data_IF_469489679454
#
_entry.id   IF_469489679454
#
_cell.length_a   1.000
_cell.length_b   1.000
_cell.length_c   1.000
_cell.angle_alpha   90.00
_cell.angle_beta   90.00
_cell.angle_gamma   90.00
#
_symmetry.space_group_name_H-M   'P 1'
#
loop_
_entity.id
_entity.type
_entity.pdbx_description
1 polymer ?
#
# COMPACT_ATOMS: atom_id res chain seq x y z
N UNK A 1 32.79 -27.96 0.90
CA UNK A 1 32.21 -26.43 1.26
C UNK A 1 31.64 -26.32 -0.01
N UNK A 2 30.73 -26.10 -0.09
CA UNK A 2 29.49 -26.17 -1.03
C UNK A 2 27.70 -25.29 -1.11
N UNK A 3 27.95 -24.94 0.07
CA UNK A 3 26.92 -24.21 0.66
C UNK A 3 26.44 -22.76 0.95
N UNK A 4 27.31 -21.99 0.84
CA UNK A 4 26.94 -20.75 0.46
C UNK A 4 26.58 -19.40 -0.35
N UNK A 5 26.20 -20.63 -1.59
CA UNK A 5 25.84 -19.60 -2.78
C UNK A 5 24.08 -19.90 -3.10
N UNK A 6 23.54 -20.68 -2.10
CA UNK A 6 22.01 -21.09 -2.21
C UNK A 6 21.34 -20.06 -1.59
N UNK A 7 21.87 -18.99 -0.66
CA UNK A 7 20.82 -18.53 0.21
C UNK A 7 20.43 -17.30 0.21
N UNK A 8 21.47 -16.74 -1.04
CA UNK A 8 21.60 -15.37 -1.35
C UNK A 8 20.26 -14.63 -1.88
N UNK A 9 19.63 -16.01 -3.18
CA UNK A 9 18.35 -15.87 -4.13
C UNK A 9 17.38 -16.02 -3.60
N UNK A 10 17.57 -17.49 -2.25
CA UNK A 10 16.55 -17.50 -2.07
C UNK A 10 15.53 -16.40 -1.19
N UNK A 11 16.49 -15.57 -0.41
CA UNK A 11 16.22 -14.50 0.35
C UNK A 11 15.32 -13.15 -0.35
N UNK A 12 16.45 -12.97 -1.67
CA UNK A 12 15.67 -12.27 -2.60
C UNK A 12 14.29 -12.57 -2.72
N UNK A 13 13.69 -14.11 -3.63
CA UNK A 13 12.81 -14.28 -3.93
C UNK A 13 11.61 -13.84 -2.85
N UNK A 14 11.93 -14.85 -1.69
CA UNK A 14 10.90 -14.45 -0.44
C UNK A 14 10.57 -12.86 -0.26
N UNK A 15 11.86 -11.74 -0.27
CA UNK A 15 11.16 -10.32 -0.72
C UNK A 15 10.81 -10.34 -1.69
N UNK A 16 10.34 -10.70 -2.57
CA UNK A 16 9.64 -10.59 -3.96
C UNK A 16 8.50 -11.14 -2.99
N UNK A 17 8.47 -12.09 -3.28
CA UNK A 17 7.02 -12.72 -2.25
C UNK A 17 6.34 -11.81 -1.50
N UNK A 18 6.56 -11.52 -0.39
CA UNK A 18 6.33 -10.74 0.73
C UNK A 18 5.93 -9.02 0.20
N UNK A 19 6.63 -8.61 -0.83
CA UNK A 19 6.14 -7.79 -1.95
C UNK A 19 4.65 -7.90 -2.60
N UNK A 20 4.57 -8.86 -3.13
CA UNK A 20 3.43 -9.17 -4.41
C UNK A 20 2.70 -9.56 -3.32
N UNK A 21 2.16 -10.72 -2.25
CA UNK A 21 1.48 -10.57 -1.35
C UNK A 21 1.27 -9.07 -0.43
N UNK A 22 2.02 -8.21 -0.40
CA UNK A 22 1.38 -6.99 0.69
C UNK A 22 0.62 -5.81 -1.06
N UNK A 23 1.07 -6.27 -2.04
CA UNK A 23 0.47 -5.53 -3.13
C UNK A 23 -1.21 -6.16 -3.50
N UNK A 24 -0.88 -7.32 -3.43
CA UNK A 24 -2.21 -8.37 -3.31
C UNK A 24 -3.23 -7.47 -2.40
N UNK A 25 -2.92 -7.43 -1.40
CA UNK A 25 -3.69 -7.21 0.04
C UNK A 25 -4.21 -5.28 -0.14
N UNK A 26 -3.15 -4.95 -0.58
CA UNK A 26 -3.37 -3.67 -1.15
C UNK A 26 -4.53 -3.29 -2.18
N UNK A 27 -4.33 -3.96 -3.50
CA UNK A 27 -5.34 -4.16 -4.40
C UNK A 27 -7.03 -4.48 -3.95
N UNK A 28 -7.08 -5.94 -2.80
CA UNK A 28 -8.26 -6.09 -2.23
C UNK A 28 -8.70 -5.16 -1.63
N UNK A 29 -7.95 -4.45 -0.74
CA UNK A 29 -8.49 -3.19 0.17
C UNK A 29 -9.00 -2.14 -0.64
N UNK A 30 -7.97 -1.86 -1.52
CA UNK A 30 -8.51 -0.81 -2.45
C UNK A 30 -9.36 -0.78 -3.36
N UNK A 31 -9.94 -1.97 -4.01
CA UNK A 31 -11.03 -2.56 -5.01
C UNK A 31 -12.41 -2.44 -3.08
N UNK A 32 -12.34 -2.88 -2.31
CA UNK A 32 -13.40 -2.49 -1.27
C UNK A 32 -13.50 -1.09 -0.98
N UNK A 33 -12.65 -0.05 -0.59
CA UNK A 33 -13.05 1.22 -0.91
C UNK A 33 -13.39 1.95 -1.65
N UNK A 34 -13.35 1.51 -2.80
CA UNK A 34 -14.11 1.74 -4.25
C UNK A 34 -14.78 1.62 -4.39
N UNK A 35 -15.21 0.22 -4.01
CA UNK A 35 -16.93 -0.11 -4.03
C UNK A 35 -17.96 0.21 -2.74
N UNK A 36 -17.23 0.60 -1.57
CA UNK A 36 -18.29 1.17 -0.23
C UNK A 36 -17.69 2.01 0.16
N UNK A 37 -19.00 2.92 0.79
CA UNK A 37 -18.45 3.97 1.87
C UNK A 37 -17.51 3.71 2.69
N UNK A 38 -16.43 4.08 3.21
CA UNK A 38 -15.77 4.06 3.92
C UNK A 38 -16.14 4.17 5.57
N UNK A 39 -15.97 3.44 5.83
CA UNK A 39 -16.10 3.15 7.56
C UNK A 39 -14.63 3.00 8.48
N UNK A 40 -14.64 3.13 9.25
CA UNK A 40 -13.42 3.29 10.37
C UNK A 40 -12.19 1.98 10.14
N UNK A 41 -12.80 0.89 10.37
CA UNK A 41 -12.41 0.00 9.79
C UNK A 41 -11.60 -0.86 8.59
N UNK A 42 -12.54 -0.19 7.21
CA UNK A 42 -12.13 -0.56 6.03
C UNK A 42 -11.13 0.49 5.88
N UNK A 43 -11.02 1.68 6.05
CA UNK A 43 -9.89 3.04 5.98
C UNK A 43 -8.86 2.41 6.54
N UNK A 44 -8.86 2.10 8.22
CA UNK A 44 -7.53 1.38 9.12
C UNK A 44 -7.22 0.79 8.66
N UNK A 45 -7.55 -0.38 7.36
CA UNK A 45 -7.19 -1.90 7.07
C UNK A 45 -6.28 -0.94 6.10
N UNK A 46 -6.99 -0.41 4.56
CA UNK A 46 -6.36 0.22 3.96
C UNK A 46 -5.57 1.18 4.06
N UNK A 47 -5.41 1.79 5.09
CA UNK A 47 -3.49 2.29 5.49
C UNK A 47 -2.92 1.53 6.05
N UNK A 48 -3.01 0.37 6.68
CA UNK A 48 -2.33 -0.76 7.40
C UNK A 48 -1.55 -1.25 6.03
N UNK A 49 -2.40 -1.89 4.77
CA UNK A 49 -2.11 -2.51 3.54
C UNK A 49 -1.16 -1.17 2.53
N UNK A 50 -1.31 -0.07 2.50
CA UNK A 50 -0.58 0.69 2.09
C UNK A 50 0.76 0.84 2.55
N UNK A 51 0.78 1.20 4.04
CA UNK A 51 1.99 1.01 4.60
C UNK A 51 2.75 -0.13 4.27
N UNK A 52 1.92 -1.44 4.45
CA UNK A 52 2.96 -2.70 4.33
C UNK A 52 3.45 -2.53 2.75
N UNK A 53 2.66 -2.46 1.69
CA UNK A 53 3.58 -2.15 0.15
C UNK A 53 4.96 -1.08 0.63
N UNK A 54 4.57 -0.03 1.19
CA UNK A 54 5.50 0.75 1.11
C UNK A 54 7.03 0.26 1.23
N UNK A 55 6.53 -0.48 2.97
CA UNK A 55 7.82 -1.27 3.57
C UNK A 55 8.26 -2.09 2.36
N UNK A 56 7.28 -3.37 2.03
CA UNK A 56 7.94 -4.23 1.17
C UNK A 56 8.79 -3.33 -0.22
N UNK A 57 8.25 -2.58 -0.87
CA UNK A 57 9.15 -1.68 -1.45
C UNK A 57 10.54 -1.72 -1.33
N UNK A 58 11.24 -1.29 0.17
CA UNK A 58 12.33 -0.73 0.41
C UNK A 58 12.79 -2.30 0.94
N UNK A 59 12.07 -3.08 1.49
CA UNK A 59 13.37 -4.11 1.79
C UNK A 59 13.39 -5.14 0.30
N UNK A 60 12.92 -4.81 -1.03
CA UNK A 60 13.16 -5.11 -1.95
C UNK A 60 14.60 -4.99 -2.46
N UNK A 61 15.37 -3.64 -2.04
CA UNK A 61 16.58 -3.44 -2.37
C UNK A 61 17.61 -3.10 -1.13
N UNK A 62 17.22 -3.79 -0.02
CA UNK A 62 17.27 -3.69 1.30
C UNK A 62 19.54 -4.11 1.60
N UNK A 63 19.55 -5.01 0.38
CA UNK A 63 21.03 -5.30 -0.19
C UNK A 63 21.03 -4.34 -1.31
N UNK A 64 22.07 -3.46 -0.99
CA UNK A 64 22.26 -1.87 -1.72
C UNK A 64 23.29 -2.27 -2.70
N UNK A 65 23.53 -2.98 -3.89
CA UNK A 65 24.15 -3.93 -4.74
C UNK A 65 23.37 -3.35 -6.02
N UNK A 66 22.61 -2.23 -5.73
CA UNK A 66 21.45 -1.97 -7.06
C UNK A 66 22.34 -1.09 -7.46
N UNK A 67 22.19 -0.71 -8.78
CA UNK A 67 22.17 0.65 -9.52
C UNK A 67 21.33 1.60 -8.78
N UNK A 68 22.15 2.95 -8.95
CA UNK A 68 21.36 4.12 -8.21
C UNK A 68 19.98 4.02 -8.61
N UNK A 69 19.27 4.11 -10.05
CA UNK A 69 18.49 4.29 -10.49
C UNK A 69 17.47 3.48 -10.34
N UNK A 70 17.47 2.36 -9.73
CA UNK A 70 16.73 1.30 -9.32
C UNK A 70 15.99 1.64 -7.73
N UNK A 71 17.06 2.22 -7.35
CA UNK A 71 17.38 3.06 -6.08
C UNK A 71 15.91 3.75 -5.54
N UNK A 72 16.34 4.28 -6.56
CA UNK A 72 15.44 5.73 -6.32
C UNK A 72 14.50 5.52 -7.31
N UNK A 73 14.12 4.51 -8.11
CA UNK A 73 12.95 3.94 -8.34
C UNK A 73 11.98 3.43 -7.20
N UNK A 74 12.58 2.24 -6.32
CA UNK A 74 12.14 1.96 -5.00
C UNK A 74 11.54 2.75 -4.62
N UNK A 75 12.44 3.81 -3.93
CA UNK A 75 12.28 4.66 -3.14
C UNK A 75 11.25 5.45 -3.48
N UNK A 76 11.42 6.25 -4.51
CA UNK A 76 9.88 6.97 -5.12
C UNK A 76 8.69 5.81 -4.81
N UNK A 77 8.55 4.72 -5.43
CA UNK A 77 7.32 3.92 -5.40
C UNK A 77 6.90 3.94 -3.92
N UNK A 78 7.95 3.79 -2.58
CA UNK A 78 6.88 3.30 -1.14
C UNK A 78 6.96 4.89 -0.97
N UNK A 79 7.62 5.84 -1.25
CA UNK A 79 7.06 7.04 -1.05
C UNK A 79 5.99 7.47 -1.55
N UNK A 80 5.39 7.19 -2.64
CA UNK A 80 4.41 7.19 -2.93
C UNK A 80 2.97 6.77 -2.11
N UNK A 81 3.18 5.21 -1.63
CA UNK A 81 2.50 4.66 -0.92
C UNK A 81 2.15 5.46 0.38
N UNK A 82 3.72 5.90 1.33
CA UNK A 82 3.10 6.20 2.15
C UNK A 82 2.45 7.67 2.43
N UNK A 83 2.99 8.29 1.24
CA UNK A 83 2.28 9.54 1.12
C UNK A 83 0.55 9.72 0.93
N UNK A 84 0.03 8.33 -0.13
CA UNK A 84 -1.77 7.67 0.16
C UNK A 84 -2.14 7.45 1.35
N UNK A 85 -1.20 6.95 2.49
CA UNK A 85 -1.52 6.12 3.24
C UNK A 85 -1.43 7.19 4.36
N UNK A 86 -0.28 8.49 4.56
CA UNK A 86 -1.04 9.69 5.52
C UNK A 86 -1.71 10.92 5.09
N UNK A 87 -2.35 10.53 3.69
CA UNK A 87 -3.38 11.64 3.23
C UNK A 87 -4.82 11.01 3.60
N UNK A 88 -4.84 9.32 3.53
CA UNK A 88 -5.96 8.52 4.10
C UNK A 88 -6.27 8.65 5.53
N UNK A 89 -5.34 8.89 6.14
CA UNK A 89 -5.39 8.78 7.68
C UNK A 89 -5.29 10.02 8.23
N UNK A 90 -4.97 11.31 7.39
CA UNK A 90 -5.42 12.82 8.19
C UNK A 90 -6.57 13.25 7.12
N UNK A 91 -7.78 12.68 6.29
CA UNK A 91 -8.69 13.04 5.76
C UNK A 91 -9.67 12.16 6.64
N UNK A 92 -9.43 11.17 6.71
CA UNK A 92 -10.52 10.33 8.00
C UNK A 92 -10.48 10.76 9.29
N UNK A 93 -9.32 11.39 10.28
CA UNK A 93 -9.20 11.83 11.16
C UNK A 93 -10.07 13.29 11.40
N UNK A 94 -10.18 13.88 10.63
CA UNK A 94 -10.44 15.48 10.22
C UNK A 94 -11.81 15.19 10.07
N UNK A 95 -12.64 13.88 9.85
CA UNK A 95 -13.88 13.42 9.40
C UNK A 95 -14.80 13.00 10.28
N UNK A 96 -14.03 12.40 11.32
CA UNK A 96 -14.50 11.63 12.81
C UNK A 96 -14.62 12.93 13.53
N UNK A 97 -13.42 13.58 13.61
CA UNK A 97 -14.06 15.04 14.22
C UNK A 97 -14.73 15.74 13.97
N UNK A 98 -15.52 15.85 12.84
CA UNK A 98 -16.26 16.90 11.92
C UNK A 98 -17.77 16.04 12.29
N UNK A 99 -17.85 14.87 12.47
CA UNK A 99 -19.01 14.12 12.17
C UNK A 99 -19.53 14.54 13.85
N UNK A 100 -20.83 15.21 13.82
CA UNK A 100 -21.97 15.50 14.96
C UNK A 100 -22.69 13.85 15.08
N UNK A 101 -22.29 14.07 16.88
CA UNK A 101 -22.23 13.11 17.66
C UNK A 101 -23.58 12.10 17.69
N UNK A 102 -24.51 12.01 16.66
CA UNK A 102 -26.04 11.40 16.87
C UNK A 102 -26.77 11.22 15.95
N UNK A 103 -25.63 10.75 14.40
CA UNK A 103 -26.65 10.06 13.43
C UNK A 103 -25.28 9.71 12.52
N UNK A 104 -25.38 8.27 12.83
CA UNK A 104 -24.37 7.35 12.17
C UNK A 104 -24.80 7.13 10.24
N UNK A 105 -24.76 8.57 9.59
CA UNK A 105 -24.84 8.93 8.30
C UNK A 105 -23.61 8.26 7.53
N UNK A 106 -23.76 7.39 6.36
CA UNK A 106 -22.52 7.38 5.77
C UNK A 106 -22.06 8.94 5.16
N UNK A 107 -20.45 8.46 5.84
CA UNK A 107 -19.60 9.65 5.57
C UNK A 107 -19.18 9.54 4.04
N UNK A 108 -19.66 10.44 3.04
CA UNK A 108 -19.83 10.62 2.07
C UNK A 108 -18.53 10.84 1.46
N UNK A 109 -17.56 10.02 -0.06
CA UNK A 109 -16.08 9.98 0.28
C UNK A 109 -15.96 12.35 -0.35
N UNK A 110 -15.43 12.40 -0.03
CA UNK A 110 -14.72 13.65 -0.52
C UNK A 110 -14.04 13.43 -1.65
N UNK A 111 -14.09 14.16 -2.73
CA UNK A 111 -13.43 14.00 -4.10
C UNK A 111 -12.10 14.13 -3.88
N UNK A 112 -11.56 14.79 -3.06
CA UNK A 112 -10.02 14.99 -2.72
C UNK A 112 -9.46 13.58 -1.72
N UNK A 113 -10.20 13.08 -1.45
CA UNK A 113 -9.96 11.75 -0.81
C UNK A 113 -10.14 10.77 -1.69
N UNK A 114 -10.29 10.83 -2.93
CA UNK A 114 -10.21 9.94 -3.97
C UNK A 114 -9.00 9.02 -4.52
N UNK A 115 -8.94 7.93 -4.51
CA UNK A 115 -7.84 7.38 -5.19
C UNK A 115 -7.90 8.10 -6.63
N UNK A 116 -6.59 8.20 -6.98
CA UNK A 116 -6.54 8.43 -8.52
C UNK A 116 -7.22 7.75 -8.81
N UNK A 117 -8.20 8.18 -10.34
CA UNK A 117 -8.98 7.19 -10.90
C UNK A 117 -8.13 6.87 -11.74
N UNK A 118 -7.42 5.59 -12.12
CA UNK A 118 -6.82 5.18 -13.79
C UNK A 118 -5.82 4.13 -13.09
N UNK A 119 -5.02 3.29 -12.35
CA UNK A 119 -4.75 2.56 -12.16
C UNK A 119 -5.09 0.76 -12.19
N UNK A 120 -6.02 0.66 -13.53
CA UNK A 120 -6.21 -0.88 -14.07
C UNK A 120 -5.37 -1.62 -13.66
N UNK A 121 -4.94 -2.14 -12.19
CA UNK A 121 -3.46 -3.35 -12.77
C UNK A 121 -3.99 -4.46 -13.10
N UNK A 122 -3.19 -4.79 -14.08
CA UNK A 122 -3.00 -5.71 -14.88
C UNK A 122 -3.82 -7.23 -14.11
N UNK A 123 -4.70 -7.73 -14.56
CA UNK A 123 -5.50 -9.26 -14.15
C UNK A 123 -4.22 -10.56 -14.36
N UNK A 124 -3.92 -11.11 -13.62
CA UNK A 124 -2.69 -12.40 -13.87
C UNK A 124 -3.41 -12.85 -15.48
N UNK A 125 -2.57 -12.84 -16.17
CA UNK A 125 -2.16 -13.77 -17.55
C UNK A 125 -1.97 -15.06 -16.82
N UNK A 126 -3.30 -15.85 -16.81
CA UNK A 126 -3.38 -16.89 -16.60
C UNK A 126 -2.35 -17.85 -17.54
#
# INVERSE_FOLDING_TARGET
MLNDVVTPMADYYDRIRGWEEAYWKYNEADQRMGNRPPVPELVQEYVSVTRAVARAWRNLVAERDQPWWVLAAVDSAAEAFETQAREWESCWLDRVADAPAENGLAVRPHPECRPVPGRRYPRRLS
#
